data_IF_608564431876
#
_entry.id   IF_608564431876
#
_cell.length_a   1.000
_cell.length_b   1.000
_cell.length_c   1.000
_cell.angle_alpha   90.00
_cell.angle_beta   90.00
_cell.angle_gamma   90.00
#
_symmetry.space_group_name_H-M   'P 1'
#
loop_
_entity.id
_entity.type
_entity.pdbx_description
1 polymer ?
#
# COMPACT_ATOMS: atom_id res chain seq x y z
N UNK A 1 13.64 -14.58 11.16
CA UNK A 1 14.85 -14.27 9.72
C UNK A 1 14.91 -13.06 10.06
N UNK A 2 16.39 -12.60 10.13
CA UNK A 2 16.47 -10.65 10.44
C UNK A 2 16.16 -9.99 9.41
N UNK A 3 15.46 -9.30 10.10
CA UNK A 3 14.65 -8.20 9.23
C UNK A 3 15.52 -6.75 9.52
N UNK A 4 16.73 -6.72 8.36
CA UNK A 4 17.43 -5.67 7.93
C UNK A 4 16.41 -4.46 8.04
N UNK A 5 16.53 -3.02 8.57
CA UNK A 5 15.53 -2.02 8.49
C UNK A 5 15.98 -1.78 7.31
N UNK A 6 15.00 -1.55 6.36
CA UNK A 6 14.85 -1.08 4.56
C UNK A 6 15.41 0.28 5.12
N UNK A 7 16.44 0.70 3.83
CA UNK A 7 16.95 1.67 3.71
C UNK A 7 16.43 3.27 3.00
N UNK A 8 15.50 4.03 3.26
CA UNK A 8 14.81 4.82 2.66
C UNK A 8 15.58 5.98 2.06
N UNK A 9 15.60 5.30 0.67
CA UNK A 9 16.54 5.97 -0.57
C UNK A 9 15.92 7.17 -0.91
N UNK A 10 16.94 8.42 -0.81
CA UNK A 10 16.10 9.86 -1.60
C UNK A 10 15.89 9.76 -3.09
N UNK A 11 14.89 10.42 -3.27
CA UNK A 11 14.66 10.80 -4.62
C UNK A 11 13.38 11.66 -4.60
N UNK A 12 12.84 11.90 -6.08
CA UNK A 12 11.75 12.63 -6.75
C UNK A 12 10.04 12.11 -7.16
N UNK A 13 10.32 10.53 -6.55
CA UNK A 13 9.24 10.03 -6.33
C UNK A 13 8.44 9.98 -5.71
N UNK A 14 8.39 10.03 -4.03
CA UNK A 14 7.95 9.94 -3.51
C UNK A 14 9.04 10.74 -1.97
N UNK A 15 8.24 11.71 -1.55
CA UNK A 15 8.85 12.06 -0.03
C UNK A 15 9.30 11.31 0.77
N UNK A 16 10.32 11.26 1.83
CA UNK A 16 10.78 10.33 2.90
C UNK A 16 9.44 10.16 3.70
N UNK A 17 8.62 11.20 3.66
CA UNK A 17 7.47 11.29 5.01
C UNK A 17 6.63 10.18 4.47
N UNK A 18 6.13 10.24 3.25
CA UNK A 18 5.22 9.72 2.14
C UNK A 18 6.10 8.22 2.21
N UNK A 19 7.06 8.02 1.81
CA UNK A 19 7.65 6.32 2.19
C UNK A 19 7.46 5.61 3.35
N UNK A 20 8.20 6.46 4.71
CA UNK A 20 7.53 6.39 6.16
C UNK A 20 6.50 5.91 6.82
N UNK A 21 4.94 6.61 6.14
CA UNK A 21 4.05 6.35 6.35
C UNK A 21 3.38 5.30 5.48
N UNK A 22 3.99 5.00 3.95
CA UNK A 22 3.21 3.75 3.66
C UNK A 22 4.09 2.62 4.16
N UNK A 23 5.10 2.37 4.40
CA UNK A 23 6.34 1.22 5.16
C UNK A 23 5.48 1.22 6.40
N UNK A 24 4.64 1.61 7.36
CA UNK A 24 4.32 1.80 8.43
C UNK A 24 2.89 0.85 8.13
N UNK A 25 2.12 1.24 6.97
CA UNK A 25 0.71 0.46 6.92
C UNK A 25 0.94 -0.32 6.40
N UNK A 26 1.97 -1.26 5.69
CA UNK A 26 2.65 -2.34 5.10
C UNK A 26 3.12 -3.20 5.93
N UNK A 27 3.68 -2.69 7.23
CA UNK A 27 3.76 -3.38 8.23
C UNK A 27 2.88 -3.93 9.48
N UNK A 28 1.72 -3.12 8.81
CA UNK A 28 0.67 -3.39 10.07
C UNK A 28 -0.59 -4.62 9.34
N UNK A 29 -0.13 -4.38 7.63
CA UNK A 29 -1.07 -5.09 7.13
C UNK A 29 -0.33 -6.83 6.92
N UNK A 30 0.91 -6.86 6.91
CA UNK A 30 1.78 -8.16 7.59
C UNK A 30 1.54 -8.53 9.24
N UNK A 31 1.36 -7.47 9.74
CA UNK A 31 0.25 -8.22 11.32
C UNK A 31 -0.57 -8.77 10.84
N UNK A 32 -1.66 -8.27 10.14
CA UNK A 32 -2.64 -9.06 9.90
C UNK A 32 -2.68 -10.31 8.83
N UNK A 33 -1.96 -10.07 7.77
CA UNK A 33 -1.69 -11.19 7.69
C UNK A 33 -1.36 -12.59 8.24
N UNK A 34 0.02 -12.11 9.32
CA UNK A 34 0.40 -13.45 10.24
C UNK A 34 -0.63 -13.79 11.02
N UNK A 35 -1.87 -12.50 11.76
CA UNK A 35 -2.92 -13.16 12.55
C UNK A 35 -3.68 -13.97 11.47
N UNK A 36 -3.72 -13.91 10.04
CA UNK A 36 -4.66 -14.64 9.24
C UNK A 36 -4.40 -15.98 9.04
N UNK A 37 -2.48 -16.31 8.89
CA UNK A 37 -1.97 -17.33 9.19
C UNK A 37 -2.72 -18.14 10.41
N UNK A 38 -2.09 -17.61 11.40
CA UNK A 38 -2.69 -17.76 12.75
C UNK A 38 -4.04 -18.91 12.64
N UNK A 39 -5.06 -17.99 12.60
CA UNK A 39 -6.76 -17.84 12.43
C UNK A 39 -7.04 -19.75 11.24
N UNK A 40 -6.30 -19.47 10.47
CA UNK A 40 -6.20 -20.60 9.41
C UNK A 40 -5.56 -21.83 10.27
N UNK A 41 -4.70 -21.80 10.82
CA UNK A 41 -3.75 -22.78 11.70
C UNK A 41 -4.46 -23.30 12.68
N UNK A 42 -5.27 -22.54 12.87
CA UNK A 42 -6.44 -23.11 14.37
C UNK A 42 -7.35 -23.08 13.85
N UNK A 43 -7.58 -23.08 12.88
CA UNK A 43 -9.99 -23.59 12.09
C UNK A 43 -9.66 -25.12 11.78
N UNK A 44 -10.96 -24.99 12.84
CA UNK A 44 -10.95 -26.68 12.91
C UNK A 44 -12.32 -27.13 12.26
N UNK A 45 -13.27 -26.24 12.89
CA UNK A 45 -14.61 -25.96 12.75
C UNK A 45 -15.03 -25.15 11.39
N UNK A 46 -15.97 -25.79 10.68
CA UNK A 46 -16.39 -24.86 9.37
C UNK A 46 -16.78 -23.39 9.89
N UNK A 47 -17.40 -23.03 11.00
CA UNK A 47 -17.64 -21.98 11.26
C UNK A 47 -16.44 -20.50 11.69
N UNK A 48 -14.68 -21.65 11.93
CA UNK A 48 -13.77 -20.76 11.83
C UNK A 48 -13.77 -19.79 11.12
N UNK A 49 -14.27 -20.32 9.47
CA UNK A 49 -13.54 -19.93 8.07
C UNK A 49 -14.32 -17.96 7.94
N UNK A 50 -15.45 -18.28 8.54
CA UNK A 50 -15.94 -16.87 8.55
C UNK A 50 -15.14 -15.99 9.28
N UNK A 51 -14.60 -15.89 10.28
CA UNK A 51 -13.35 -15.19 11.12
C UNK A 51 -11.88 -14.59 9.63
N UNK A 52 -11.70 -16.28 9.38
CA UNK A 52 -10.70 -15.91 8.65
C UNK A 52 -10.67 -14.81 7.30
N UNK A 53 -12.03 -15.10 6.64
CA UNK A 53 -12.71 -14.63 5.69
C UNK A 53 -12.90 -13.36 6.10
N UNK A 54 -13.58 -12.46 7.24
CA UNK A 54 -13.68 -11.25 7.93
C UNK A 54 -12.45 -10.31 7.64
N UNK A 55 -10.97 -11.50 8.40
CA UNK A 55 -9.50 -10.68 8.62
C UNK A 55 -9.20 -10.80 7.41
N UNK A 56 -9.21 -11.11 6.16
CA UNK A 56 -8.72 -11.45 5.51
C UNK A 56 -9.01 -10.17 4.11
N UNK A 57 -10.95 -10.33 4.09
CA UNK A 57 -11.29 -8.86 3.71
C UNK A 57 -10.65 -7.31 4.36
N UNK A 58 -10.01 -7.96 5.72
CA UNK A 58 -9.96 -6.30 6.21
C UNK A 58 -8.42 -6.02 6.07
N UNK A 59 -7.52 -7.25 5.72
CA UNK A 59 -6.30 -6.87 4.88
C UNK A 59 -6.70 -6.59 3.79
N UNK A 60 -6.99 -7.04 2.70
CA UNK A 60 -7.20 -6.54 1.67
C UNK A 60 -7.83 -4.95 1.50
N UNK A 61 -8.54 -4.46 2.17
CA UNK A 61 -8.69 -3.52 2.04
C UNK A 61 -8.30 -2.56 2.42
N UNK A 62 -7.24 -2.42 3.66
CA UNK A 62 -6.08 -1.94 4.08
C UNK A 62 -5.07 -1.96 3.20
N UNK A 63 -4.70 -2.76 2.40
CA UNK A 63 -3.90 -3.03 1.26
C UNK A 63 -4.56 -2.06 0.17
N UNK A 64 -5.26 -2.06 -0.14
CA UNK A 64 -6.51 -1.20 -1.15
C UNK A 64 -5.93 0.30 -1.09
N UNK A 65 -6.69 0.63 0.60
CA UNK A 65 -6.71 1.71 0.81
C UNK A 65 -5.09 2.70 0.87
N UNK A 66 -3.66 1.66 0.89
CA UNK A 66 -2.24 1.89 0.98
C UNK A 66 -1.91 1.79 -0.37
N UNK A 67 -2.70 1.10 -1.66
CA UNK A 67 -2.34 2.04 -2.79
C UNK A 67 -2.91 2.90 -3.17
N UNK A 68 -4.28 3.36 -2.98
CA UNK A 68 -4.94 4.70 -3.64
C UNK A 68 -3.69 5.45 -2.51
N UNK A 69 -3.51 5.97 -1.50
CA UNK A 69 -2.31 6.43 -0.85
C UNK A 69 -0.81 6.59 -1.71
N UNK A 70 -0.75 6.16 -2.31
CA UNK A 70 0.62 5.92 -2.94
C UNK A 70 0.49 6.59 -4.27
N UNK A 71 -0.35 6.17 -4.92
CA UNK A 71 -1.01 6.89 -6.34
C UNK A 71 -1.19 8.66 -5.72
N UNK A 72 -1.99 8.74 -4.84
CA UNK A 72 -2.32 10.06 -4.76
C UNK A 72 -1.14 11.15 -4.18
N UNK A 73 0.10 10.29 -2.91
CA UNK A 73 1.25 10.79 -2.19
C UNK A 73 1.88 11.03 -4.27
N UNK A 74 2.15 10.01 -4.58
CA UNK A 74 3.17 10.19 -5.92
C UNK A 74 2.44 11.41 -7.34
N UNK A 75 0.94 11.34 -7.14
CA UNK A 75 0.95 12.56 -8.26
C UNK A 75 0.97 14.07 -7.32
N UNK A 76 0.69 14.23 -6.37
CA UNK A 76 1.26 15.40 -5.38
C UNK A 76 2.94 15.55 -5.38
N UNK A 77 3.21 14.57 -5.53
CA UNK A 77 5.18 14.34 -5.37
C UNK A 77 5.62 15.12 -6.77
N UNK A 78 5.11 14.28 -7.77
CA UNK A 78 5.99 14.13 -9.11
C UNK A 78 5.16 15.28 -9.98
N UNK A 79 3.81 15.92 -9.87
CA UNK A 79 3.57 16.82 -10.43
C UNK A 79 4.18 18.54 -9.87
N UNK A 80 4.45 18.50 -8.31
CA UNK A 80 5.28 19.26 -7.73
C UNK A 80 6.50 19.87 -8.38
N UNK A 81 7.22 18.64 -8.54
CA UNK A 81 8.88 18.56 -9.15
C UNK A 81 8.75 18.38 -10.82
N UNK A 82 7.66 18.65 -11.33
CA UNK A 82 7.76 18.83 -13.05
C UNK A 82 8.34 20.02 -13.15
N UNK A 83 9.02 20.43 -14.99
CA UNK A 83 9.66 21.68 -15.27
C UNK A 83 8.47 22.12 -15.66
N UNK A 84 7.40 21.78 -16.41
CA UNK A 84 6.44 22.59 -16.66
C UNK A 84 5.15 22.03 -16.56
N UNK A 85 4.15 23.02 -17.07
CA UNK A 85 2.72 21.94 -17.34
C UNK A 85 2.40 20.71 -17.60
N UNK A 86 2.98 20.69 -19.19
CA UNK A 86 2.45 19.31 -20.13
C UNK A 86 3.42 18.47 -19.55
N UNK A 87 4.38 18.28 -18.57
CA UNK A 87 5.31 17.15 -17.78
C UNK A 87 4.32 16.91 -16.97
N UNK A 88 4.26 17.81 -16.04
CA UNK A 88 2.75 17.43 -14.72
C UNK A 88 1.66 16.77 -15.32
N UNK A 89 1.40 17.40 -16.10
CA UNK A 89 -0.02 16.40 -16.67
C UNK A 89 0.37 15.05 -17.25
N UNK A 90 1.54 14.84 -17.99
CA UNK A 90 1.93 13.57 -18.30
C UNK A 90 1.80 12.58 -17.22
N UNK A 91 2.61 13.22 -16.31
CA UNK A 91 3.12 12.62 -15.17
C UNK A 91 1.87 12.22 -14.16
N UNK A 92 0.82 12.73 -14.16
CA UNK A 92 -0.85 12.91 -13.19
C UNK A 92 -1.62 11.69 -13.87
N UNK A 93 -1.58 11.81 -15.39
CA UNK A 93 -2.32 11.07 -16.80
C UNK A 93 -1.62 9.49 -16.40
N UNK A 94 -0.48 9.42 -16.38
CA UNK A 94 0.25 8.10 -16.35
C UNK A 94 -0.76 7.35 -14.81
N UNK A 95 -0.38 7.85 -13.90
CA UNK A 95 -0.30 7.33 -12.56
C UNK A 95 -2.66 7.74 -12.31
N UNK A 96 -3.16 8.00 -13.05
CA UNK A 96 -4.52 8.33 -13.13
C UNK A 96 -4.55 6.67 -14.22
N UNK A 97 -3.96 6.70 -14.67
CA UNK A 97 -4.25 5.18 -15.77
C UNK A 97 -3.88 4.04 -15.19
N UNK A 98 -2.88 4.03 -14.19
CA UNK A 98 -2.66 3.08 -12.87
C UNK A 98 -3.69 2.42 -11.78
N UNK A 99 -4.30 4.02 -12.03
CA UNK A 99 -6.13 3.81 -10.84
C UNK A 99 -7.01 2.98 -11.65
N UNK A 100 -7.05 3.35 -12.59
CA UNK A 100 -8.27 2.80 -13.16
C UNK A 100 -7.80 1.55 -13.96
N UNK A 101 -6.73 1.11 -13.94
CA UNK A 101 -6.62 -0.32 -14.44
C UNK A 101 -6.24 -1.06 -13.08
N UNK A 102 -6.10 -0.70 -11.73
CA UNK A 102 -6.29 -1.68 -10.68
C UNK A 102 -7.05 -1.14 -9.14
N UNK A 103 -8.12 -0.18 -9.83
CA UNK A 103 -9.00 0.03 -8.74
C UNK A 103 -10.71 -0.09 -8.82
#
# INVERSE_FOLDING_TARGET
MADSPLKIAEGSALTAQQKKDLLNRLARIEGQLRGVQKLIALAAHPSDVDAVAQQMAAARKALDRSFVQLLAGAVQTQAGNAADLEEAKTRAAHLAAMLDKFA
#
